data_IF_394919053442
#
_entry.id   IF_394919053442
#
_cell.length_a   1.000
_cell.length_b   1.000
_cell.length_c   1.000
_cell.angle_alpha   90.00
_cell.angle_beta   90.00
_cell.angle_gamma   90.00
#
_symmetry.space_group_name_H-M   'P 1'
#
loop_
_entity.id
_entity.type
_entity.pdbx_description
1 polymer ?
#
# COMPACT_ATOMS: atom_id res chain seq x y z
N UNK A 1 15.74 2.72 -11.54
CA UNK A 1 15.17 3.65 -10.98
C UNK A 1 13.71 2.62 -10.59
N UNK A 2 13.25 2.05 -9.39
CA UNK A 2 11.75 1.57 -9.51
C UNK A 2 11.00 2.56 -8.56
N UNK A 3 9.43 2.33 -8.52
CA UNK A 3 8.75 3.26 -7.96
C UNK A 3 8.61 2.63 -6.96
N UNK A 4 8.28 3.30 -5.68
CA UNK A 4 8.10 2.60 -4.20
C UNK A 4 6.12 2.09 -4.69
N UNK A 5 5.69 2.40 -5.36
CA UNK A 5 4.28 2.00 -5.71
C UNK A 5 4.09 0.86 -5.65
N UNK A 6 5.07 -0.42 -6.16
CA UNK A 6 5.10 -1.58 -5.96
C UNK A 6 5.58 -2.34 -4.94
N UNK A 7 5.68 -2.18 -3.97
CA UNK A 7 6.27 -2.48 -2.68
C UNK A 7 6.48 -3.62 -2.81
N UNK A 8 6.26 -4.90 -3.09
CA UNK A 8 6.63 -6.09 -3.22
C UNK A 8 7.64 -6.27 -4.25
N UNK A 9 7.87 -5.61 -5.26
CA UNK A 9 8.45 -5.78 -6.57
C UNK A 9 9.86 -5.02 -6.07
N UNK A 10 10.11 -3.78 -5.34
CA UNK A 10 10.97 -2.92 -5.06
C UNK A 10 11.75 -3.85 -4.04
N UNK A 11 11.13 -4.54 -3.01
CA UNK A 11 11.45 -5.44 -1.94
C UNK A 11 12.20 -6.91 -2.72
N UNK A 12 11.77 -7.33 -3.89
CA UNK A 12 12.21 -8.51 -4.53
C UNK A 12 13.53 -8.39 -5.42
N UNK A 13 13.25 -6.91 -6.15
CA UNK A 13 14.39 -6.40 -6.63
C UNK A 13 15.72 -6.33 -5.96
N UNK A 14 15.23 -5.45 -4.53
CA UNK A 14 16.32 -5.56 -3.55
C UNK A 14 17.26 -6.38 -3.18
N UNK A 15 16.47 -7.66 -2.42
CA UNK A 15 16.48 -9.19 -2.43
C UNK A 15 17.76 -9.61 -3.45
N UNK A 16 17.13 -9.54 -4.33
CA UNK A 16 17.78 -10.58 -5.43
C UNK A 16 19.31 -9.71 -5.58
N UNK A 17 19.67 -8.48 -5.97
CA UNK A 17 20.90 -7.34 -6.11
C UNK A 17 21.69 -7.78 -4.87
N UNK A 18 20.87 -7.80 -3.34
CA UNK A 18 22.10 -8.20 -2.53
C UNK A 18 22.31 -9.87 -2.68
N UNK A 19 21.33 -11.11 -2.85
CA UNK A 19 21.68 -12.24 -2.90
C UNK A 19 22.65 -12.76 -4.16
N UNK A 20 22.47 -11.93 -5.26
CA UNK A 20 23.71 -11.99 -6.08
C UNK A 20 24.56 -11.50 -6.35
N UNK A 21 24.98 -10.34 -5.10
CA UNK A 21 26.35 -9.41 -4.79
C UNK A 21 26.53 -8.25 -6.29
N UNK A 22 25.25 -7.98 -6.84
CA UNK A 22 24.99 -7.23 -8.04
C UNK A 22 25.76 -5.84 -7.36
N UNK A 23 26.18 -5.47 -8.50
CA UNK A 23 27.16 -3.89 -8.33
C UNK A 23 26.09 -3.19 -8.72
N UNK A 24 24.72 -2.66 -8.51
CA UNK A 24 24.04 -2.02 -8.96
C UNK A 24 23.22 -1.02 -7.54
N UNK A 25 23.17 0.35 -8.11
CA UNK A 25 22.32 1.29 -7.25
C UNK A 25 21.02 1.54 -7.32
N UNK A 26 20.13 0.45 -6.72
CA UNK A 26 19.10 1.47 -7.14
C UNK A 26 18.37 2.42 -6.63
N UNK A 27 17.84 3.64 -7.38
CA UNK A 27 16.98 4.85 -6.97
C UNK A 27 15.36 4.28 -7.21
N UNK A 28 14.94 4.77 -5.63
CA UNK A 28 13.41 4.80 -5.51
C UNK A 28 12.43 5.84 -5.62
N UNK A 29 11.92 5.94 -6.48
CA UNK A 29 10.96 6.86 -7.12
C UNK A 29 9.64 6.92 -5.84
N UNK A 30 9.61 8.47 -5.16
CA UNK A 30 8.41 8.38 -4.30
C UNK A 30 6.82 7.98 -5.55
N UNK A 31 5.98 7.57 -4.49
CA UNK A 31 4.66 7.51 -4.96
C UNK A 31 3.96 8.95 -5.38
N UNK A 32 3.64 8.84 -6.72
CA UNK A 32 3.28 10.46 -6.79
C UNK A 32 1.74 10.19 -6.87
N UNK A 33 0.74 11.13 -6.11
CA UNK A 33 -0.48 11.54 -6.04
C UNK A 33 -1.26 12.10 -6.77
N UNK A 34 -2.41 12.43 -7.35
CA UNK A 34 -3.07 13.41 -7.94
C UNK A 34 -3.88 14.12 -6.69
N UNK A 35 -4.65 15.43 -6.95
CA UNK A 35 -5.36 15.92 -5.91
C UNK A 35 -6.37 15.83 -5.07
N UNK A 36 -6.52 14.37 -5.25
CA UNK A 36 -7.09 13.48 -4.32
C UNK A 36 -6.64 12.42 -3.77
N UNK A 37 -5.57 12.51 -3.94
CA UNK A 37 -4.52 11.29 -3.15
C UNK A 37 -4.64 10.50 -3.96
N UNK A 38 -5.30 10.21 -4.71
CA UNK A 38 -5.14 8.88 -5.58
C UNK A 38 -3.44 8.65 -6.14
N UNK A 39 -3.33 7.69 -5.88
CA UNK A 39 -1.62 7.05 -6.61
C UNK A 39 -1.50 7.16 -8.13
N UNK A 40 -0.87 7.54 -8.91
CA UNK A 40 -0.99 7.90 -10.21
C UNK A 40 -0.43 6.66 -10.51
N UNK A 41 -1.09 5.96 -11.93
CA UNK A 41 -0.86 4.35 -12.47
C UNK A 41 -1.53 5.23 -14.17
N UNK A 42 -1.00 4.15 -15.16
CA UNK A 42 -1.43 4.63 -16.08
C UNK A 42 -2.83 3.70 -16.05
N UNK A 43 -3.15 2.41 -15.13
CA UNK A 43 -4.13 1.84 -14.80
C UNK A 43 -5.38 2.82 -14.68
N UNK A 44 -5.18 4.21 -14.03
CA UNK A 44 -5.85 5.16 -13.86
C UNK A 44 -7.05 5.66 -14.88
N UNK A 45 -6.09 5.75 -16.12
CA UNK A 45 -6.48 5.83 -17.65
C UNK A 45 -8.20 5.05 -17.76
N UNK A 46 -7.96 4.06 -17.55
CA UNK A 46 -9.41 3.12 -17.50
C UNK A 46 -10.54 3.33 -16.82
N UNK A 47 -10.45 4.26 -15.57
CA UNK A 47 -11.30 4.57 -14.90
C UNK A 47 -12.39 5.25 -15.05
N UNK A 48 -13.63 5.57 -14.84
CA UNK A 48 -14.22 6.53 -15.12
C UNK A 48 -13.98 7.78 -14.43
N UNK A 49 -14.56 8.84 -14.43
CA UNK A 49 -14.79 9.71 -13.61
C UNK A 49 -15.82 9.73 -11.96
N UNK A 50 -16.27 8.59 -12.20
CA UNK A 50 -17.34 8.07 -11.17
C UNK A 50 -16.21 7.44 -10.17
N UNK A 51 -15.76 6.62 -10.74
CA UNK A 51 -14.83 5.56 -10.09
C UNK A 51 -12.94 5.71 -9.79
N UNK A 52 -12.68 7.23 -10.38
CA UNK A 52 -11.58 7.97 -10.07
C UNK A 52 -11.97 8.88 -8.60
N UNK A 53 -12.85 8.98 -8.52
CA UNK A 53 -13.72 9.62 -6.92
C UNK A 53 -14.06 8.47 -5.82
N UNK A 54 -14.39 7.25 -6.00
CA UNK A 54 -14.61 6.41 -5.45
C UNK A 54 -12.87 6.12 -4.88
N UNK A 55 -12.52 5.69 -6.19
CA UNK A 55 -11.08 5.18 -5.75
C UNK A 55 -10.16 6.38 -4.62
N UNK A 56 -10.17 7.52 -5.11
CA UNK A 56 -9.22 8.39 -3.62
C UNK A 56 -9.63 7.98 -2.66
N UNK A 57 -10.74 7.74 -2.06
CA UNK A 57 -11.07 7.06 -0.73
C UNK A 57 -9.88 5.43 -0.56
N UNK A 58 -9.63 5.10 -1.11
CA UNK A 58 -8.30 4.16 -0.89
C UNK A 58 -7.09 4.43 -0.13
N UNK A 59 -6.53 5.93 -0.64
CA UNK A 59 -5.87 6.57 0.74
C UNK A 59 -6.06 7.24 1.55
N UNK A 60 -7.28 7.77 1.71
CA UNK A 60 -8.16 8.30 2.54
C UNK A 60 -8.14 6.69 4.00
N UNK A 61 -8.68 5.57 3.83
CA UNK A 61 -8.37 4.67 4.67
C UNK A 61 -7.65 3.68 4.90
N UNK A 62 -6.73 3.86 3.90
CA UNK A 62 -4.64 3.85 3.97
C UNK A 62 -4.17 4.51 5.59
N UNK A 63 -4.34 5.29 5.35
CA UNK A 63 -4.03 6.99 6.58
C UNK A 63 -4.84 6.88 7.42
N UNK A 64 -5.95 6.51 7.71
CA UNK A 64 -6.75 6.35 9.20
C UNK A 64 -7.02 5.12 9.42
N UNK A 65 -6.36 3.72 8.73
CA UNK A 65 -5.80 2.14 9.08
C UNK A 65 -4.34 2.23 9.75
N UNK A 66 -3.59 3.34 9.46
CA UNK A 66 -2.32 3.61 9.90
C UNK A 66 -1.95 4.54 11.24
N UNK A 67 -3.34 5.16 11.13
CA UNK A 67 -3.13 6.02 12.56
C UNK A 67 -3.79 4.91 13.47
N UNK A 68 -4.90 4.12 13.39
CA UNK A 68 -5.10 3.18 14.01
C UNK A 68 -4.30 2.14 14.47
N UNK A 69 -3.30 1.64 13.71
CA UNK A 69 -2.09 0.87 13.97
C UNK A 69 -1.29 1.47 15.06
N UNK A 70 -0.91 2.54 14.36
CA UNK A 70 -0.16 3.52 15.72
C UNK A 70 -0.82 3.94 17.43
N UNK A 71 -1.85 4.00 17.32
CA UNK A 71 -2.83 4.21 18.55
C UNK A 71 -2.92 3.27 18.87
N UNK A 72 -3.42 1.88 18.98
CA UNK A 72 -3.99 0.40 19.19
C UNK A 72 -3.29 -0.31 19.93
N UNK A 73 -2.08 -0.42 19.08
CA UNK A 73 -0.96 -1.39 18.64
C UNK A 73 -1.53 -2.75 18.19
N UNK A 74 -2.95 -3.05 18.29
CA UNK A 74 -3.54 -4.32 17.73
C UNK A 74 -3.53 -4.36 16.29
N UNK A 75 -2.89 -4.65 15.51
CA UNK A 75 -3.42 -5.14 14.34
C UNK A 75 -3.94 -5.18 13.11
N UNK A 76 -4.52 -6.67 14.29
CA UNK A 76 -5.27 -7.60 13.19
C UNK A 76 -6.90 -6.72 13.28
N UNK A 77 -7.13 -5.77 14.37
CA UNK A 77 -8.14 -5.05 14.87
C UNK A 77 -8.44 -3.81 14.07
N UNK A 78 -7.10 -3.09 13.76
CA UNK A 78 -7.05 -2.26 12.97
C UNK A 78 -7.26 -2.31 11.60
N UNK A 79 -6.54 -3.31 10.86
CA UNK A 79 -6.96 -4.00 9.74
C UNK A 79 -8.06 -4.66 9.40
N UNK A 80 -9.01 -5.23 10.28
CA UNK A 80 -10.42 -5.19 10.27
C UNK A 80 -11.30 -4.09 9.85
N UNK A 81 -11.30 -3.31 11.06
CA UNK A 81 -11.71 -1.44 11.04
C UNK A 81 -11.70 -1.33 9.83
N UNK A 82 -10.45 -1.19 9.01
CA UNK A 82 -9.78 -0.30 7.39
C UNK A 82 -10.50 -1.14 6.24
N UNK A 83 -10.82 -2.51 6.39
CA UNK A 83 -11.29 -3.34 5.63
C UNK A 83 -12.96 -3.14 5.46
N UNK A 84 -13.33 -2.69 6.65
CA UNK A 84 -15.29 -2.17 6.82
C UNK A 84 -15.16 -0.91 5.65
N UNK A 85 -14.59 -0.13 5.82
CA UNK A 85 -14.37 1.10 5.29
C UNK A 85 -14.46 1.09 3.52
N UNK A 86 -13.93 0.32 2.85
CA UNK A 86 -13.81 -0.32 1.35
C UNK A 86 -14.90 -0.77 1.11
N UNK A 87 -15.78 -1.97 2.09
CA UNK A 87 -17.19 -2.22 1.26
C UNK A 87 -17.97 -0.62 1.22
N UNK A 88 -18.17 -0.14 1.84
CA UNK A 88 -18.81 1.08 2.18
C UNK A 88 -19.52 2.19 0.84
N UNK A 89 -17.45 2.02 -0.08
CA UNK A 89 -17.58 2.72 -0.84
C UNK A 89 -17.63 1.84 -2.03
N UNK A 90 -18.29 0.75 -1.95
CA UNK A 90 -18.19 -0.25 -3.34
C UNK A 90 -16.85 -0.33 -3.91
N UNK A 91 -16.30 -0.77 -2.73
CA UNK A 91 -14.47 -0.87 -3.25
C UNK A 91 -14.33 -2.21 -2.96
N UNK A 92 -14.10 -3.29 -3.52
CA UNK A 92 -13.88 -5.13 -3.57
C UNK A 92 -12.18 -4.79 -3.45
N UNK A 93 -12.00 -5.07 -1.89
CA UNK A 93 -10.80 -5.73 -1.62
C UNK A 93 -10.24 -7.02 -1.87
N UNK A 94 -8.95 -7.07 -2.63
CA UNK A 94 -8.19 -8.26 -2.72
C UNK A 94 -7.57 -8.44 -1.39
N UNK A 95 -6.26 -7.50 -0.96
CA UNK A 95 -5.78 -7.73 0.03
C UNK A 95 -6.01 -5.91 0.91
N UNK A 96 -5.83 -6.23 2.24
CA UNK A 96 -5.20 -5.08 2.82
C UNK A 96 -4.45 -6.09 3.94
N UNK A 97 -3.23 -5.92 4.12
CA UNK A 97 -2.24 -6.63 4.84
C UNK A 97 -0.92 -5.31 5.44
N UNK A 98 -0.59 -5.49 6.88
CA UNK A 98 0.38 -4.98 7.12
C UNK A 98 1.69 -5.94 7.25
N UNK A 99 2.90 -5.39 6.69
CA UNK A 99 4.13 -6.03 6.56
C UNK A 99 5.13 -5.17 7.46
N UNK A 100 6.52 -5.99 7.91
CA UNK A 100 7.87 -5.56 8.10
C UNK A 100 8.80 -5.25 6.67
N UNK A 101 9.09 -3.92 6.76
CA UNK A 101 9.94 -3.74 5.64
C UNK A 101 10.99 -4.09 5.83
N UNK A 102 11.63 -4.81 6.95
CA UNK A 102 13.27 -5.81 6.62
C UNK A 102 12.64 -7.14 5.58
N UNK A 103 11.83 -7.70 5.96
CA UNK A 103 11.22 -9.09 5.62
C UNK A 103 10.52 -9.10 4.99
N UNK A 104 9.34 -8.06 4.85
CA UNK A 104 8.28 -8.30 3.98
C UNK A 104 6.99 -9.74 4.18
N UNK A 105 7.53 -9.66 5.88
CA UNK A 105 6.63 -11.03 6.57
C UNK A 105 5.52 -9.85 7.44
N UNK A 106 4.77 -10.79 8.10
CA UNK A 106 3.74 -10.33 9.34
C UNK A 106 4.78 -9.87 10.64
N UNK A 107 4.15 -8.56 11.15
CA UNK A 107 5.16 -7.66 12.06
C UNK A 107 5.34 -8.79 13.44
N UNK A 108 6.03 -8.48 13.64
CA UNK A 108 5.87 -9.23 15.27
C UNK A 108 6.79 -7.63 15.95
N UNK A 109 6.83 -8.53 17.95
CA UNK A 109 6.88 -7.18 18.32
C UNK A 109 8.35 -6.42 18.71
N UNK A 110 9.25 -6.84 17.88
CA UNK A 110 10.75 -6.43 17.32
C UNK A 110 10.74 -5.08 16.01
N UNK A 111 9.79 -5.48 14.88
CA UNK A 111 9.25 -5.12 14.05
C UNK A 111 9.35 -3.19 14.25
N UNK A 112 10.08 -2.08 14.02
CA UNK A 112 10.45 -0.89 13.93
C UNK A 112 9.77 -0.07 12.75
N UNK A 113 9.50 -0.80 11.38
CA UNK A 113 8.76 0.33 10.22
C UNK A 113 8.44 -1.35 9.53
N UNK A 114 7.16 -0.54 9.67
CA UNK A 114 6.22 -1.15 8.91
C UNK A 114 5.67 -0.73 7.73
N UNK A 115 4.55 -1.64 6.43
CA UNK A 115 4.10 -0.96 5.48
C UNK A 115 3.04 -1.59 5.35
N UNK A 116 2.12 -0.62 5.51
CA UNK A 116 0.39 -0.85 4.83
C UNK A 116 0.26 -0.76 3.94
N UNK A 117 0.04 -2.39 3.14
CA UNK A 117 -0.28 -2.81 1.62
C UNK A 117 -1.68 -2.49 1.44
N UNK A 118 -2.46 -2.02 0.03
CA UNK A 118 -3.78 -2.54 -0.38
C UNK A 118 -3.50 -3.25 -1.97
N UNK A 119 -4.22 -4.09 -2.15
CA UNK A 119 -4.82 -4.31 -3.72
C UNK A 119 -5.88 -4.28 -3.52
N UNK A 120 -6.99 -3.63 -4.68
CA UNK A 120 -8.34 -3.26 -4.38
C UNK A 120 -8.90 -3.13 -5.85
N UNK A 121 -9.99 -3.62 -6.11
CA UNK A 121 -10.76 -3.17 -7.36
C UNK A 121 -11.78 -2.11 -7.28
N UNK A 122 -11.88 -1.42 -8.33
CA UNK A 122 -12.63 -0.08 -8.92
C UNK A 122 -13.19 -0.35 -10.13
N UNK A 123 -14.63 -0.23 -10.06
CA UNK A 123 -14.99 -1.01 -11.73
C UNK A 123 -14.18 -2.02 -12.58
N UNK A 124 -13.66 -3.37 -12.11
CA UNK A 124 -12.64 -4.18 -12.47
C UNK A 124 -11.24 -3.82 -12.68
N UNK A 125 -11.01 -2.35 -12.49
CA UNK A 125 -9.87 -2.87 -12.48
C UNK A 125 -8.87 -2.45 -11.26
N UNK A 126 -8.06 -2.97 -10.96
CA UNK A 126 -6.98 -3.82 -9.50
C UNK A 126 -5.45 -2.36 -9.89
N UNK A 127 -6.28 -1.53 -8.50
CA UNK A 127 -5.25 -1.18 -7.88
C UNK A 127 -4.15 -1.25 -6.67
N UNK A 128 -3.13 -0.31 -7.01
CA UNK A 128 -2.58 -0.46 -5.90
C UNK A 128 -2.13 0.69 -5.13
N UNK A 129 -1.55 0.37 -4.01
CA UNK A 129 -1.43 1.26 -2.76
C UNK A 129 -0.54 0.93 -1.83
N UNK A 130 0.48 1.93 -0.91
CA UNK A 130 0.85 1.85 0.14
C UNK A 130 0.96 2.78 1.39
N UNK A 131 1.72 2.75 2.35
CA UNK A 131 1.85 3.61 3.15
C UNK A 131 3.22 3.12 4.12
N UNK A 132 3.82 3.88 4.32
CA UNK A 132 4.94 3.59 5.68
C UNK A 132 4.54 3.82 6.77
N UNK A 133 4.51 3.37 7.94
CA UNK A 133 3.90 3.52 9.24
C UNK A 133 5.84 3.42 10.03
N UNK A 134 5.48 4.11 11.03
CA UNK A 134 6.98 4.55 11.89
C UNK A 134 5.97 4.53 13.05
N UNK A 135 6.64 3.42 13.96
CA UNK A 135 6.34 2.99 15.03
C UNK A 135 7.22 4.05 16.41
#
# INVERSE_FOLDING_TARGET
MFGKKDAQQLFLIKNMIREFDLNIQIIEGDIIRDKNGLALSSRNNHLSSNAKLKASCIFDSLIKTAESISSIKDYEEAIKEGSKNFVKNEIVLDYLELVDTENFKSPNKYSKKLKLLIAAYVEDIRLIDNIDIEL
#
